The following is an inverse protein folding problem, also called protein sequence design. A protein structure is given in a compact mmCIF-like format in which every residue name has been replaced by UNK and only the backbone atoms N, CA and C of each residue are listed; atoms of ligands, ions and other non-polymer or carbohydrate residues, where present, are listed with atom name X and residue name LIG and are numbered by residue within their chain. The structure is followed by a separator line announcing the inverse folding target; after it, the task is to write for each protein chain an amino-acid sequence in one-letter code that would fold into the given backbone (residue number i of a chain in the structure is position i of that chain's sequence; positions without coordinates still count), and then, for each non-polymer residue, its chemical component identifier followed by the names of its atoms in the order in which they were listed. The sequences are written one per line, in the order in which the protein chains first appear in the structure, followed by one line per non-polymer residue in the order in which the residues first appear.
data_IF_177887754275
#
_entry.id   IF_177887754275
#
_cell.length_a   1.000
_cell.length_b   1.000
_cell.length_c   1.000
_cell.angle_alpha   90.00
_cell.angle_beta   90.00
_cell.angle_gamma   90.00
#
_symmetry.space_group_name_H-M   'P 1'
#
loop_
_entity.id
_entity.type
_entity.pdbx_description
1 polymer ?
#
# COMPACT_ATOMS: atom_id res chain seq x y z
N UNK A 1 -9.83 -44.32 52.54
CA UNK A 1 -9.22 -44.45 52.15
C UNK A 1 -8.86 -43.62 50.99
N UNK A 2 -8.69 -43.49 50.50
CA UNK A 2 -8.68 -42.52 49.84
C UNK A 2 -8.24 -41.32 49.35
N UNK A 3 -8.52 -41.08 48.86
CA UNK A 3 -7.79 -39.99 48.97
C UNK A 3 -7.34 -39.78 47.55
N UNK A 4 -7.77 -39.62 47.54
CA UNK A 4 -7.65 -38.85 46.03
C UNK A 4 -6.96 -37.91 45.89
N UNK A 5 -6.59 -37.19 45.60
CA UNK A 5 -6.29 -36.31 44.99
C UNK A 5 -5.78 -36.09 44.10
N UNK A 6 -6.38 -35.06 43.59
CA UNK A 6 -5.85 -34.64 42.50
C UNK A 6 -5.44 -33.84 42.33
N UNK A 7 -5.17 -33.39 41.44
CA UNK A 7 -4.38 -32.86 40.77
C UNK A 7 -4.42 -31.31 39.90
N UNK A 8 -4.49 -31.37 40.06
CA UNK A 8 -4.46 -30.25 39.15
C UNK A 8 -4.01 -29.90 38.46
N UNK A 9 -3.83 -29.94 37.62
CA UNK A 9 -2.90 -28.95 37.41
C UNK A 9 -3.05 -28.09 36.89
N UNK A 10 -2.97 -27.50 36.55
CA UNK A 10 -3.38 -26.72 36.24
C UNK A 10 -2.52 -25.80 35.40
N UNK A 11 -1.74 -26.06 34.73
CA UNK A 11 -1.69 -25.20 33.89
C UNK A 11 -1.56 -24.19 33.52
N UNK A 12 -1.35 -23.79 33.40
CA UNK A 12 -1.06 -22.46 33.32
C UNK A 12 -0.93 -22.23 32.41
N UNK A 13 -0.98 -22.33 31.63
CA UNK A 13 -0.55 -21.60 30.65
C UNK A 13 0.10 -20.54 30.49
N UNK A 14 0.31 -20.15 30.25
CA UNK A 14 0.45 -18.91 30.10
C UNK A 14 1.13 -18.50 29.16
N UNK A 15 1.14 -18.19 28.60
CA UNK A 15 1.49 -17.70 27.64
C UNK A 15 1.76 -16.97 27.16
N UNK A 16 2.02 -16.52 27.02
CA UNK A 16 2.22 -15.76 27.05
C UNK A 16 2.61 -15.40 25.96
N UNK A 17 2.61 -14.64 25.78
CA UNK A 17 2.90 -13.63 24.99
C UNK A 17 3.60 -13.05 25.04
N UNK A 18 3.74 -12.97 24.66
CA UNK A 18 4.15 -12.27 24.16
C UNK A 18 4.53 -11.34 23.13
N UNK A 19 5.04 -11.48 23.30
CA UNK A 19 5.33 -10.73 22.59
C UNK A 19 5.62 -9.79 21.88
N UNK A 20 5.37 -9.87 21.16
CA UNK A 20 5.43 -9.32 20.87
C UNK A 20 5.64 -8.53 20.00
N UNK A 21 5.56 -8.01 20.39
CA UNK A 21 6.02 -7.00 20.17
C UNK A 21 6.43 -6.10 19.25
N UNK A 22 6.64 -6.30 18.59
CA UNK A 22 7.08 -6.13 17.64
C UNK A 22 6.66 -5.64 16.94
N UNK A 23 7.40 -5.46 16.42
CA UNK A 23 7.41 -5.17 15.91
C UNK A 23 6.90 -4.74 14.96
N UNK A 24 6.51 -4.22 14.07
CA UNK A 24 6.19 -3.87 13.07
C UNK A 24 4.92 -3.49 13.00
N UNK A 25 4.69 -2.47 12.53
CA UNK A 25 2.71 -2.15 12.04
C UNK A 25 2.45 -3.00 10.84
N UNK A 26 1.33 -3.51 11.94
CA UNK A 26 0.83 -4.80 10.97
C UNK A 26 -0.42 -3.99 9.80
N UNK A 27 -0.45 -4.21 8.52
CA UNK A 27 -1.46 -4.18 7.57
C UNK A 27 -2.79 -4.47 8.24
N UNK A 28 -3.63 -3.20 8.52
CA UNK A 28 -5.20 -4.00 8.77
C UNK A 28 -5.91 -3.62 7.86
N UNK A 29 -5.61 -2.25 7.14
CA UNK A 29 -6.64 -2.05 5.90
C UNK A 29 -6.13 -2.22 4.61
N UNK A 30 -7.67 -2.29 3.62
CA UNK A 30 -7.56 -3.33 2.53
C UNK A 30 -9.07 -2.48 2.06
N UNK A 31 -8.40 -1.98 1.19
CA UNK A 31 -9.62 -1.62 0.29
C UNK A 31 -9.54 -1.61 -1.42
N UNK A 32 -10.64 -1.91 -2.14
CA UNK A 32 -10.95 -2.00 -3.73
C UNK A 32 -10.27 -0.32 -4.23
N UNK A 33 -9.78 -0.91 -4.74
CA UNK A 33 -9.81 0.65 -5.96
C UNK A 33 -9.49 0.42 -7.57
N UNK A 34 -9.39 1.07 -8.59
CA UNK A 34 -9.14 1.41 -9.82
C UNK A 34 -7.55 1.32 -9.49
N UNK A 35 -7.06 0.86 -10.35
CA UNK A 35 -5.45 1.18 -10.77
C UNK A 35 -5.35 1.21 -11.87
N UNK A 36 -4.89 2.49 -12.66
CA UNK A 36 -4.13 2.95 -14.14
C UNK A 36 -3.04 2.94 -13.78
N UNK A 37 -1.68 3.06 -14.27
CA UNK A 37 -0.44 3.33 -14.58
C UNK A 37 0.17 4.13 -15.79
N UNK A 38 1.58 5.02 -15.17
CA UNK A 38 1.47 5.93 -15.43
C UNK A 38 2.98 6.02 -15.87
N UNK A 39 3.40 7.01 -16.67
CA UNK A 39 4.90 7.09 -16.61
C UNK A 39 6.19 8.38 -16.76
N UNK A 40 6.82 8.37 -16.92
CA UNK A 40 7.20 9.45 -17.09
C UNK A 40 7.75 10.27 -18.26
N UNK A 41 6.69 9.73 -19.14
CA UNK A 41 7.06 10.49 -20.38
C UNK A 41 6.09 11.74 -20.79
N UNK A 42 6.69 12.58 -21.13
CA UNK A 42 6.30 14.32 -21.59
C UNK A 42 4.90 14.19 -21.43
N UNK A 43 4.27 13.34 -23.05
CA UNK A 43 2.78 13.44 -23.41
C UNK A 43 1.60 12.85 -22.07
N UNK A 44 2.42 12.41 -21.17
CA UNK A 44 1.70 11.94 -20.21
C UNK A 44 1.08 13.11 -19.12
N UNK A 45 1.98 13.64 -19.15
CA UNK A 45 1.97 14.19 -17.49
C UNK A 45 2.12 16.14 -18.10
N UNK A 46 1.59 16.81 -17.57
CA UNK A 46 2.48 18.42 -17.38
C UNK A 46 2.92 18.36 -16.88
N UNK A 47 4.25 19.69 -17.44
CA UNK A 47 5.39 20.17 -16.98
C UNK A 47 6.41 19.27 -16.63
N UNK A 48 6.90 19.15 -15.36
CA UNK A 48 7.72 18.21 -15.39
C UNK A 48 7.19 16.95 -14.87
N UNK A 49 7.57 15.71 -16.00
CA UNK A 49 6.84 14.11 -15.55
C UNK A 49 7.43 13.76 -14.49
N UNK A 50 9.30 14.03 -13.86
CA UNK A 50 9.89 13.22 -13.11
C UNK A 50 9.40 13.94 -11.36
N UNK A 51 8.44 15.06 -11.45
CA UNK A 51 8.43 15.98 -10.23
C UNK A 51 6.79 15.52 -10.13
N UNK A 52 7.17 14.94 -8.31
CA UNK A 52 5.72 14.21 -8.26
C UNK A 52 5.07 15.39 -7.02
N UNK A 53 3.67 15.63 -6.89
CA UNK A 53 2.70 16.53 -6.30
C UNK A 53 3.66 16.82 -4.81
N UNK A 54 4.33 15.94 -4.22
CA UNK A 54 4.81 16.92 -3.04
C UNK A 54 6.30 17.43 -3.14
N UNK A 55 6.74 17.32 -4.24
CA UNK A 55 8.25 17.59 -5.01
C UNK A 55 9.00 16.51 -4.78
N UNK A 56 8.83 15.48 -4.59
CA UNK A 56 9.60 14.10 -4.77
C UNK A 56 9.94 13.63 -6.61
N UNK A 57 11.19 13.08 -7.03
CA UNK A 57 11.78 13.32 -7.85
C UNK A 57 11.50 11.91 -8.02
N UNK A 58 10.83 11.13 -9.03
CA UNK A 58 10.86 9.95 -9.57
C UNK A 58 11.34 9.52 -10.39
N UNK A 59 11.91 8.77 -10.64
CA UNK A 59 12.89 7.29 -11.39
C UNK A 59 12.73 6.54 -11.80
N UNK A 60 13.08 5.74 -13.09
CA UNK A 60 12.21 4.75 -13.13
C UNK A 60 12.77 3.73 -12.67
N UNK A 61 12.24 2.84 -12.16
CA UNK A 61 12.34 2.00 -10.92
C UNK A 61 12.26 2.00 -9.84
N UNK A 62 11.81 2.83 -9.59
CA UNK A 62 10.76 3.02 -8.54
C UNK A 62 9.64 2.58 -8.33
N UNK A 63 9.13 2.31 -6.99
CA UNK A 63 8.05 1.34 -7.05
C UNK A 63 7.17 2.79 -5.94
N UNK A 64 6.45 3.45 -6.84
CA UNK A 64 5.57 4.87 -6.81
C UNK A 64 4.43 4.98 -7.04
N UNK A 65 2.99 5.20 -5.97
CA UNK A 65 1.99 5.18 -6.80
C UNK A 65 1.17 6.65 -6.40
N UNK A 66 0.37 7.01 -7.58
CA UNK A 66 -0.19 8.00 -7.01
C UNK A 66 -1.62 8.30 -6.27
N UNK A 67 -2.51 8.67 -5.33
CA UNK A 67 -3.32 8.46 -4.94
C UNK A 67 -4.60 9.41 -4.89
N UNK A 68 -5.62 9.06 -5.33
CA UNK A 68 -7.09 9.94 -5.41
C UNK A 68 -7.03 10.57 -3.85
N UNK A 69 -7.48 11.76 -3.66
CA UNK A 69 -7.33 12.73 -2.67
C UNK A 69 -8.41 12.20 -1.58
N UNK A 70 -9.24 11.31 -1.87
CA UNK A 70 -9.93 10.48 -0.70
C UNK A 70 -9.42 9.71 -0.21
N UNK A 71 -8.56 9.11 -0.82
CA UNK A 71 -7.54 8.14 0.36
C UNK A 71 -7.00 8.84 1.11
N UNK A 72 -6.26 10.08 1.00
CA UNK A 72 -5.94 10.71 1.95
C UNK A 72 -6.40 11.12 3.01
N UNK A 73 -8.15 11.57 2.59
CA UNK A 73 -8.53 12.51 3.47
C UNK A 73 -9.84 11.62 4.48
N UNK A 74 -10.19 10.63 3.84
CA UNK A 74 -11.16 9.25 4.53
C UNK A 74 -10.80 8.36 4.39
N UNK A 75 -9.57 7.62 4.19
CA UNK A 75 -8.61 6.21 4.06
C UNK A 75 -7.32 5.98 5.07
N UNK A 76 -6.74 7.57 5.30
CA UNK A 76 -5.49 7.85 6.35
C UNK A 76 -5.11 7.03 5.23
N UNK A 77 -4.74 7.04 4.11
CA UNK A 77 -3.01 6.95 3.43
C UNK A 77 -2.75 8.42 3.28
N UNK A 78 -1.36 8.19 3.38
CA UNK A 78 -0.37 9.41 3.04
C UNK A 78 0.82 9.49 2.64
N UNK A 79 1.28 10.40 2.41
CA UNK A 79 2.82 10.47 1.77
C UNK A 79 3.77 9.34 2.51
N UNK A 80 4.53 9.25 1.57
CA UNK A 80 5.64 7.77 2.44
C UNK A 80 4.66 6.56 2.74
N UNK A 81 3.71 6.15 2.90
CA UNK A 81 2.93 5.44 3.02
C UNK A 81 3.25 3.68 2.17
N UNK A 82 3.26 2.63 2.75
CA UNK A 82 3.99 1.62 2.29
C UNK A 82 2.54 0.62 1.89
N UNK A 83 2.36 0.49 0.56
CA UNK A 83 1.09 0.09 -0.17
C UNK A 83 1.51 -1.08 -0.55
N UNK A 84 1.08 -2.61 0.20
CA UNK A 84 0.60 -3.57 -1.00
C UNK A 84 -0.47 -3.53 -2.16
N UNK A 85 0.16 -3.89 -3.29
CA UNK A 85 -1.00 -4.04 -4.06
C UNK A 85 -1.08 -5.47 -5.13
N UNK A 86 -2.25 -6.07 -4.82
CA UNK A 86 -2.74 -7.43 -4.95
C UNK A 86 -2.16 -7.62 -6.66
N UNK A 87 -1.84 -8.77 -6.72
CA UNK A 87 -1.04 -8.96 -8.06
C UNK A 87 0.41 -8.60 -8.25
N UNK A 88 0.97 -7.02 -7.73
CA UNK A 88 2.21 -6.83 -7.60
C UNK A 88 3.19 -7.29 -6.58
N UNK A 89 4.56 -7.29 -6.65
CA UNK A 89 5.42 -8.02 -5.86
C UNK A 89 6.06 -6.42 -5.23
N UNK A 90 6.67 -6.72 -4.21
CA UNK A 90 6.87 -5.51 -3.13
C UNK A 90 5.80 -4.57 -2.65
N UNK A 91 6.75 -3.56 -2.16
CA UNK A 91 5.89 -2.81 -1.59
C UNK A 91 6.10 -1.22 -2.07
N UNK A 92 4.86 0.04 -2.46
CA UNK A 92 4.75 0.71 -3.58
C UNK A 92 4.69 2.41 -2.76
N UNK A 93 5.62 3.14 -2.67
CA UNK A 93 5.64 4.08 -1.36
C UNK A 93 4.44 5.55 -2.29
N UNK A 94 3.23 6.12 -1.50
CA UNK A 94 2.88 6.89 -1.48
C UNK A 94 2.90 7.93 -1.96
N UNK A 95 3.97 8.71 -3.29
CA UNK A 95 4.75 10.00 -3.50
C UNK A 95 3.76 10.98 -4.47
N UNK A 96 2.98 10.62 -5.15
CA UNK A 96 1.95 11.20 -5.65
C UNK A 96 0.90 11.77 -5.03
N UNK A 97 -0.10 12.48 -5.79
CA UNK A 97 -1.89 12.25 -5.66
C UNK A 97 -2.37 12.69 -6.71
N UNK A 98 -3.47 12.25 -6.70
CA UNK A 98 -4.20 12.80 -8.44
C UNK A 98 -5.23 13.84 -8.61
N UNK A 99 -5.46 14.11 -9.41
CA UNK A 99 -6.59 15.05 -9.77
C UNK A 99 -8.14 14.98 -8.88
N UNK A 100 -8.02 16.01 -7.79
CA UNK A 100 -9.46 16.14 -7.14
C UNK A 100 -11.06 15.30 -7.94
N UNK A 101 -10.72 15.08 -9.03
CA UNK A 101 -11.71 14.66 -9.26
C UNK A 101 -12.01 13.23 -8.95
N UNK A 102 -10.71 12.55 -8.93
CA UNK A 102 -10.95 10.81 -9.08
C UNK A 102 -11.37 10.42 -7.88
N UNK A 103 -11.49 9.55 -7.82
CA UNK A 103 -11.69 8.18 -6.15
C UNK A 103 -11.84 7.24 -6.43
N UNK A 104 -11.22 6.45 -5.51
CA UNK A 104 -10.51 5.24 -4.70
C UNK A 104 -10.04 4.74 -6.08
N UNK A 105 -8.95 5.66 -6.02
CA UNK A 105 -8.19 5.20 -7.51
C UNK A 105 -7.06 5.45 -7.04
N UNK A 106 -5.74 4.66 -7.91
CA UNK A 106 -4.65 4.82 -7.83
C UNK A 106 -3.96 4.78 -8.94
N UNK A 107 -2.74 5.24 -9.13
CA UNK A 107 -1.62 5.26 -10.62
C UNK A 107 -0.41 4.90 -10.46
N UNK A 108 -0.36 3.62 -11.04
CA UNK A 108 1.16 3.40 -10.85
C UNK A 108 2.35 3.49 -11.43
N UNK A 109 3.13 4.03 -11.21
CA UNK A 109 4.78 4.82 -11.79
C UNK A 109 5.19 3.62 -12.27
N UNK A 110 5.47 3.63 -13.53
CA UNK A 110 6.05 2.90 -14.37
C UNK A 110 6.96 3.04 -14.92
N UNK A 111 7.80 4.05 -14.25
CA UNK A 111 9.18 4.74 -15.09
C UNK A 111 8.66 5.02 -16.69
N UNK A 112 9.83 5.10 -17.66
CA UNK A 112 9.21 5.12 -18.94
C UNK A 112 8.93 4.11 -19.63
N UNK A 113 8.61 3.10 -19.26
CA UNK A 113 7.99 1.96 -20.04
C UNK A 113 6.56 1.99 -19.90
N UNK A 114 6.32 2.71 -21.15
CA UNK A 114 5.32 3.04 -22.01
C UNK A 114 4.59 1.64 -22.53
N UNK A 115 4.85 0.63 -22.71
CA UNK A 115 4.48 -0.52 -22.90
C UNK A 115 3.81 -1.46 -21.71
N UNK A 116 4.68 -1.14 -20.30
CA UNK A 116 4.06 -1.80 -19.70
C UNK A 116 2.78 -1.11 -18.97
N UNK A 117 2.88 0.10 -18.87
CA UNK A 117 1.75 1.01 -18.77
C UNK A 117 0.60 0.93 -19.68
N UNK A 118 0.64 0.63 -20.92
CA UNK A 118 -0.17 0.13 -21.44
C UNK A 118 -0.70 -0.90 -21.62
N UNK A 119 -0.09 -2.05 -21.09
CA UNK A 119 -0.79 -3.74 -20.89
C UNK A 119 -1.12 -3.66 -19.55
N UNK A 120 -0.74 -2.75 -18.61
CA UNK A 120 -1.76 -2.22 -17.43
C UNK A 120 -2.72 -2.47 -17.49
N UNK A 121 -2.90 -0.98 -18.25
CA UNK A 121 -4.54 -0.78 -18.66
C UNK A 121 -5.32 -0.01 -17.38
N UNK A 122 -6.39 -0.37 -17.29
CA UNK A 122 -7.39 -0.16 -15.97
C UNK A 122 -7.88 -1.23 -15.62
N UNK A 123 -7.66 -1.63 -14.14
CA UNK A 123 -8.02 -2.57 -13.52
C UNK A 123 -9.06 -2.76 -12.10
N UNK A 124 -9.35 -3.50 -11.57
CA UNK A 124 -9.62 -3.34 -10.40
C UNK A 124 -8.31 -3.96 -8.99
N UNK A 125 -8.02 -3.52 -8.01
CA UNK A 125 -6.96 -4.24 -7.17
C UNK A 125 -7.30 -3.87 -5.76
N UNK A 126 -6.51 -5.00 -4.91
CA UNK A 126 -7.02 -4.58 -3.11
C UNK A 126 -5.86 -4.12 -3.07
N UNK A 127 -5.60 -2.81 -2.73
CA UNK A 127 -4.20 -2.13 -1.85
C UNK A 127 -4.60 -2.89 -0.24
N UNK A 128 -3.52 -2.68 0.40
CA UNK A 128 -3.27 -3.06 1.90
C UNK A 128 -2.12 -1.72 2.39
N UNK A 129 -2.09 -1.18 3.45
CA UNK A 129 -1.26 -0.30 4.01
C UNK A 129 -1.81 -0.16 5.44
#
# INVERSE_FOLDING_TARGET
MFTVTRFLAVVALTIGMVGTASAGKERSNNLLVTATAYNSVPSQTDGNPNLAAWGDRLRPGMKAIAISRDLLTQHGLTRFDKVKINGLAGEYLVLDKMHSRWRKKIDIYMGNDSHAARRWGRRPVIIQW
#
